data_IF_355116275773
#
_entry.id   IF_355116275773
#
_cell.length_a   1.000
_cell.length_b   1.000
_cell.length_c   1.000
_cell.angle_alpha   90.00
_cell.angle_beta   90.00
_cell.angle_gamma   90.00
#
_symmetry.space_group_name_H-M   'P 1'
#
loop_
_entity.id
_entity.type
_entity.pdbx_description
1 polymer ?
#
# COMPACT_ATOMS: atom_id res chain seq x y z
N UNK A 1 -10.53 26.68 -3.94
CA UNK A 1 -9.79 25.26 -3.72
C UNK A 1 -10.24 24.27 -4.97
N UNK A 2 -9.42 24.09 -5.72
CA UNK A 2 -9.99 22.50 -6.90
C UNK A 2 -9.68 21.26 -6.07
N UNK A 3 -10.58 20.10 -6.42
CA UNK A 3 -10.68 19.06 -5.70
C UNK A 3 -8.70 18.64 -5.92
N UNK A 4 -7.94 18.76 -6.29
CA UNK A 4 -7.10 18.68 -6.87
C UNK A 4 -6.27 19.20 -5.77
N UNK A 5 -6.05 20.39 -5.76
CA UNK A 5 -5.54 20.61 -4.51
C UNK A 5 -5.69 20.60 -3.08
N UNK A 6 -6.66 20.29 -2.82
CA UNK A 6 -7.71 19.90 -1.64
C UNK A 6 -6.80 18.09 -1.32
N UNK A 7 -6.31 17.41 -2.52
CA UNK A 7 -5.72 15.96 -1.99
C UNK A 7 -4.74 15.72 -1.84
N UNK A 8 -3.63 16.80 -2.65
CA UNK A 8 -2.72 16.88 -2.59
C UNK A 8 -2.16 17.34 -0.74
N UNK A 9 -3.04 18.36 -0.53
CA UNK A 9 -2.90 19.05 0.74
C UNK A 9 -3.28 18.35 1.78
N UNK A 10 -4.38 17.44 1.84
CA UNK A 10 -4.36 16.22 3.09
C UNK A 10 -3.14 15.44 2.90
N UNK A 11 -2.81 14.69 2.06
CA UNK A 11 -1.48 13.39 2.16
C UNK A 11 -0.72 14.10 2.80
N UNK A 12 -0.06 15.48 2.18
CA UNK A 12 1.27 16.35 2.38
C UNK A 12 0.75 16.69 4.39
N UNK A 13 -0.40 17.00 4.88
CA UNK A 13 -0.26 17.21 6.27
C UNK A 13 -0.67 16.28 7.11
N UNK A 14 -1.55 15.05 6.41
CA UNK A 14 -2.22 14.36 7.41
C UNK A 14 -1.31 12.70 6.91
N UNK A 15 -0.89 12.82 5.94
CA UNK A 15 0.00 11.24 5.33
C UNK A 15 -1.26 10.87 4.66
N UNK A 16 -2.56 10.95 4.70
CA UNK A 16 -3.43 9.93 4.00
C UNK A 16 -4.04 10.56 3.49
N UNK A 17 -5.36 10.36 2.70
CA UNK A 17 -6.63 10.83 2.25
C UNK A 17 -7.33 9.82 1.56
N UNK A 18 -8.79 9.56 1.92
CA UNK A 18 -9.40 8.91 1.51
C UNK A 18 -10.68 9.84 0.03
N UNK A 19 -11.19 8.55 -0.79
CA UNK A 19 -11.46 9.38 -2.04
C UNK A 19 -13.08 7.71 -2.24
N UNK A 20 -13.93 8.00 -1.84
CA UNK A 20 -14.87 6.96 -2.76
C UNK A 20 -15.35 7.06 -3.83
N UNK A 21 -15.46 5.77 -4.32
CA UNK A 21 -16.14 5.48 -5.81
C UNK A 21 -14.67 6.05 -6.69
N UNK A 22 -14.11 5.78 -6.76
CA UNK A 22 -12.90 5.79 -7.84
C UNK A 22 -12.93 4.68 -8.67
N UNK A 23 -13.49 3.48 -7.99
CA UNK A 23 -13.55 2.17 -9.13
C UNK A 23 -15.20 1.87 -9.68
N UNK A 24 -15.84 2.29 -10.64
CA UNK A 24 -16.90 1.41 -10.57
C UNK A 24 -17.00 -0.20 -10.05
N UNK A 25 -18.88 -0.19 -10.32
CA UNK A 25 -18.74 -1.58 -10.09
C UNK A 25 -18.75 -2.69 -10.81
N UNK A 26 -18.49 -1.89 -11.84
CA UNK A 26 -18.04 -2.99 -13.27
C UNK A 26 -16.51 -3.74 -12.99
N UNK A 27 -15.88 -2.64 -12.69
CA UNK A 27 -14.91 -2.56 -12.74
C UNK A 27 -13.82 -3.27 -10.80
N UNK A 28 -14.51 -3.01 -10.21
CA UNK A 28 -14.55 -3.68 -9.06
C UNK A 28 -14.77 -5.76 -9.49
N UNK A 29 -15.94 -5.78 -10.16
CA UNK A 29 -16.18 -7.12 -10.26
C UNK A 29 -15.02 -7.88 -11.40
N UNK A 30 -14.38 -6.79 -12.63
CA UNK A 30 -13.79 -7.58 -13.49
C UNK A 30 -12.32 -7.65 -12.36
N UNK A 31 -11.89 -6.74 -11.39
CA UNK A 31 -10.75 -6.94 -11.01
C UNK A 31 -10.99 -8.28 -10.12
N UNK A 32 -11.97 -8.89 -9.58
CA UNK A 32 -12.13 -10.06 -8.75
C UNK A 32 -12.42 -11.09 -9.43
N UNK A 33 -12.97 -10.88 -10.58
CA UNK A 33 -12.60 -12.16 -11.32
C UNK A 33 -11.00 -12.51 -12.00
N UNK A 34 -10.56 -11.72 -11.84
CA UNK A 34 -9.35 -11.39 -12.52
C UNK A 34 -8.27 -11.60 -11.46
N UNK A 35 -8.27 -11.53 -10.00
CA UNK A 35 -7.74 -12.33 -8.70
C UNK A 35 -8.49 -13.46 -8.64
N UNK A 36 -9.42 -14.05 -8.95
CA UNK A 36 -9.73 -15.58 -8.75
C UNK A 36 -9.11 -16.26 -9.84
N UNK A 37 -8.88 -15.57 -11.04
CA UNK A 37 -7.84 -16.55 -11.69
C UNK A 37 -6.65 -16.94 -11.49
N UNK A 38 -5.79 -16.31 -10.58
CA UNK A 38 -4.57 -16.03 -10.20
C UNK A 38 -4.25 -17.57 -9.28
N UNK A 39 -3.47 -18.63 -10.51
CA UNK A 39 -3.49 -19.63 -10.00
C UNK A 39 -1.99 -20.39 -9.76
N UNK A 40 -0.91 -19.17 -8.88
CA UNK A 40 0.27 -19.12 -9.38
C UNK A 40 0.61 -19.91 -7.79
N UNK A 41 0.96 -20.76 -7.09
CA UNK A 41 1.74 -21.03 -5.99
C UNK A 41 2.56 -20.51 -5.18
N UNK A 42 3.48 -20.02 -6.34
CA UNK A 42 4.60 -19.40 -5.57
C UNK A 42 4.51 -18.08 -5.36
N UNK A 43 3.45 -17.12 -5.89
CA UNK A 43 2.85 -15.70 -5.21
C UNK A 43 1.68 -15.68 -4.14
N UNK A 44 1.12 -17.32 -4.03
CA UNK A 44 0.20 -16.93 -3.13
C UNK A 44 0.63 -17.44 -1.69
N UNK A 45 0.65 -16.84 -0.94
CA UNK A 45 0.87 -17.03 0.42
C UNK A 45 -0.30 -17.98 0.96
N UNK A 46 -0.31 -19.05 1.69
CA UNK A 46 -1.49 -19.58 2.28
C UNK A 46 -1.03 -20.72 3.19
N UNK A 47 -2.44 -19.93 4.69
CA UNK A 47 -2.38 -20.71 6.02
C UNK A 47 -4.15 -20.91 5.54
N UNK A 48 -4.19 -22.19 5.16
CA UNK A 48 -5.35 -22.95 4.89
C UNK A 48 -6.27 -21.78 3.70
N UNK A 49 -5.65 -20.84 3.17
CA UNK A 49 -6.96 -19.86 2.41
C UNK A 49 -5.80 -19.44 2.07
N UNK A 50 -5.36 -18.52 0.43
CA UNK A 50 -5.13 -17.42 -0.10
C UNK A 50 -5.41 -16.35 0.78
N UNK A 51 -4.60 -15.97 1.52
CA UNK A 51 -4.94 -14.39 2.46
C UNK A 51 -3.83 -13.03 1.86
N UNK A 52 -2.78 -13.60 0.92
CA UNK A 52 -1.74 -12.36 0.25
C UNK A 52 -1.19 -13.08 -1.07
N UNK A 53 -1.75 -12.12 -2.33
CA UNK A 53 -0.89 -12.38 -3.78
C UNK A 53 0.26 -10.72 -3.61
N UNK A 54 1.66 -11.48 -3.47
CA UNK A 54 2.62 -11.04 -3.52
C UNK A 54 2.99 -10.77 -5.28
N UNK A 55 3.56 -9.74 -6.19
CA UNK A 55 3.50 -9.57 -7.10
C UNK A 55 2.60 -9.37 -7.80
N UNK A 56 1.26 -8.75 -7.62
CA UNK A 56 0.06 -8.95 -8.14
C UNK A 56 0.63 -8.51 -9.58
N UNK A 57 1.06 -7.11 -9.88
CA UNK A 57 1.26 -6.69 -11.34
C UNK A 57 1.68 -7.87 -11.93
N UNK A 58 2.51 -8.34 -11.43
CA UNK A 58 3.57 -9.68 -12.81
C UNK A 58 2.27 -10.59 -12.69
N UNK A 59 1.17 -11.09 -11.68
CA UNK A 59 -0.04 -12.33 -11.48
C UNK A 59 -0.43 -12.01 -12.55
N UNK A 60 -1.73 -11.19 -12.77
CA UNK A 60 -2.65 -10.26 -14.07
C UNK A 60 -2.03 -9.18 -14.29
N UNK A 61 -2.71 -9.47 -15.94
CA UNK A 61 -2.35 -8.51 -17.17
C UNK A 61 -3.46 -7.34 -16.85
N UNK A 62 -4.59 -7.67 -16.53
CA UNK A 62 -5.94 -6.84 -16.06
C UNK A 62 -5.46 -5.86 -14.69
N UNK A 63 -4.57 -6.42 -13.88
CA UNK A 63 -3.85 -5.46 -12.47
C UNK A 63 -3.14 -4.61 -13.12
N UNK A 64 -1.50 -5.47 -13.71
CA UNK A 64 -0.88 -4.81 -14.40
C UNK A 64 -1.15 -3.40 -15.19
N UNK A 65 -2.24 -3.47 -15.53
CA UNK A 65 -2.87 -1.59 -16.23
C UNK A 65 -3.58 -1.02 -15.57
N UNK A 66 -3.79 -1.74 -13.97
CA UNK A 66 -4.84 -0.82 -13.19
C UNK A 66 -4.10 0.56 -12.91
N UNK A 67 -2.69 0.69 -12.33
CA UNK A 67 -2.05 1.43 -12.34
C UNK A 67 -1.91 2.70 -13.49
N UNK A 68 -1.81 2.51 -14.36
CA UNK A 68 -1.96 3.34 -15.35
C UNK A 68 -3.38 3.88 -15.96
N UNK A 69 -4.39 3.43 -15.52
CA UNK A 69 -5.86 3.94 -15.52
C UNK A 69 -5.85 5.64 -15.23
N UNK A 70 -6.81 5.95 -15.80
CA UNK A 70 -7.20 7.32 -15.61
C UNK A 70 -7.89 7.54 -14.29
N UNK A 71 -8.33 6.75 -13.57
CA UNK A 71 -8.98 6.98 -12.20
C UNK A 71 -7.98 7.11 -11.47
N UNK A 72 -6.47 5.98 -11.26
CA UNK A 72 -5.42 5.65 -10.99
C UNK A 72 -5.01 7.15 -10.86
N UNK A 73 -4.22 7.33 -12.02
CA UNK A 73 -3.28 8.31 -12.48
C UNK A 73 -3.70 10.19 -11.74
N UNK A 74 -4.98 9.90 -11.50
CA UNK A 74 -6.14 11.13 -10.93
C UNK A 74 -5.68 11.35 -9.33
N UNK A 75 -5.27 10.61 -9.05
CA UNK A 75 -4.61 10.19 -7.42
C UNK A 75 -3.47 10.14 -7.35
N UNK A 76 -2.51 9.81 -8.21
CA UNK A 76 -1.37 9.43 -7.96
C UNK A 76 -0.67 10.87 -8.49
N UNK A 77 -0.65 11.54 -9.65
CA UNK A 77 -0.20 12.41 -10.77
C UNK A 77 -0.02 13.92 -9.46
N UNK A 78 -1.67 14.49 -8.90
CA UNK A 78 -1.77 15.57 -8.06
C UNK A 78 -0.19 15.38 -6.82
N UNK A 79 0.12 14.47 -6.57
CA UNK A 79 1.13 14.19 -5.10
C UNK A 79 2.64 14.29 -5.73
N UNK A 80 2.68 12.90 -6.76
CA UNK A 80 3.92 12.44 -7.05
C UNK A 80 4.41 12.88 -8.09
N UNK A 81 3.60 13.78 -9.35
CA UNK A 81 3.64 14.11 -10.40
C UNK A 81 3.52 13.08 -11.43
N UNK A 82 3.55 13.54 -13.43
CA UNK A 82 3.29 12.66 -13.93
C UNK A 82 4.06 11.49 -14.20
N UNK A 83 5.64 11.40 -13.84
CA UNK A 83 6.25 10.91 -13.78
C UNK A 83 6.12 9.35 -13.09
N UNK A 84 5.15 9.69 -11.94
CA UNK A 84 5.21 8.29 -10.71
C UNK A 84 4.38 7.19 -11.92
N UNK A 85 5.25 5.92 -11.38
CA UNK A 85 5.09 4.71 -11.22
C UNK A 85 4.84 3.72 -10.14
N UNK A 86 4.02 2.36 -10.98
CA UNK A 86 3.91 1.72 -10.28
C UNK A 86 5.62 0.71 -10.13
N UNK A 87 5.87 0.99 -8.21
CA UNK A 87 6.50 -0.04 -8.24
C UNK A 87 6.65 -1.45 -7.58
N UNK A 88 5.64 -1.49 -6.94
CA UNK A 88 5.04 -3.28 -5.92
C UNK A 88 3.70 -3.21 -6.14
N UNK A 89 2.57 -4.16 -6.37
CA UNK A 89 1.37 -4.50 -6.02
C UNK A 89 1.40 -5.83 -5.06
N UNK A 90 0.36 -5.42 -4.49
CA UNK A 90 0.18 -6.58 -3.08
C UNK A 90 -2.02 -6.89 -3.40
N UNK A 91 -2.16 -7.53 -3.15
CA UNK A 91 -3.52 -8.41 -2.81
C UNK A 91 -3.24 -8.88 -1.23
N UNK A 92 -4.45 -7.90 -0.50
CA UNK A 92 -4.83 -8.46 1.06
C UNK A 92 -5.83 -9.02 1.10
N UNK A 93 -6.47 -10.25 1.45
CA UNK A 93 -7.65 -10.36 1.46
C UNK A 93 -7.34 -10.57 3.45
N UNK A 94 -8.10 -10.53 4.13
CA UNK A 94 -8.51 -10.98 5.17
C UNK A 94 -10.18 -11.83 5.68
N UNK A 95 -10.31 -12.79 6.02
CA UNK A 95 -11.44 -14.01 5.86
C UNK A 95 -11.19 -14.80 7.29
N UNK A 96 -11.93 -15.78 8.01
CA UNK A 96 -12.50 -16.22 9.31
C UNK A 96 -10.81 -16.70 9.02
N UNK A 97 -10.64 -17.54 8.00
CA UNK A 97 -9.39 -18.90 8.36
C UNK A 97 -7.85 -17.87 8.49
N UNK A 98 -7.71 -16.61 7.63
CA UNK A 98 -6.45 -15.97 7.10
C UNK A 98 -7.08 -14.28 7.95
N UNK A 99 -6.71 -14.38 9.29
CA UNK A 99 -7.17 -13.14 9.90
C UNK A 99 -6.22 -12.90 10.91
N UNK A 100 -5.06 -11.72 10.30
CA UNK A 100 -4.18 -11.43 11.53
C UNK A 100 -4.24 -9.95 12.07
N UNK A 101 -3.62 -9.97 12.98
CA UNK A 101 -3.50 -8.15 13.33
C UNK A 101 -2.34 -7.57 12.91
N UNK A 102 -2.41 -6.68 12.29
CA UNK A 102 -1.03 -5.81 11.99
C UNK A 102 -0.41 -5.04 12.50
N UNK A 103 0.53 -5.09 13.54
CA UNK A 103 0.99 -4.03 14.56
C UNK A 103 1.68 -2.39 14.41
N UNK A 104 1.39 -1.70 15.01
CA UNK A 104 1.87 -0.40 14.20
C UNK A 104 3.04 -0.15 13.90
N UNK A 105 3.31 -0.07 12.56
CA UNK A 105 4.56 0.17 12.03
C UNK A 105 4.42 1.43 10.67
N UNK A 106 5.76 1.73 10.28
CA UNK A 106 5.52 2.33 9.21
C UNK A 106 6.39 0.89 7.79
N UNK A 107 6.36 1.35 6.69
CA UNK A 107 6.33 0.61 5.86
C UNK A 107 7.71 1.32 5.23
N UNK A 108 8.49 0.58 6.04
CA UNK A 108 10.21 1.02 5.39
C UNK A 108 10.78 0.49 4.72
N UNK A 109 10.56 -0.33 4.11
CA UNK A 109 11.27 -1.05 2.66
C UNK A 109 10.66 -1.17 1.45
N UNK A 110 11.57 -1.09 0.33
CA UNK A 110 11.14 -1.50 -1.37
C UNK A 110 11.61 -2.45 -1.59
N UNK A 111 10.85 -2.95 -3.04
CA UNK A 111 11.29 -3.92 -3.59
C UNK A 111 12.30 -3.71 -4.22
N UNK A 112 13.28 -4.42 -4.70
CA UNK A 112 14.18 -3.79 -5.57
C UNK A 112 14.86 -5.64 -6.61
N UNK A 113 15.25 -5.07 -7.65
CA UNK A 113 15.74 -6.54 -8.69
C UNK A 113 16.59 -7.19 -8.41
N UNK A 114 17.95 -6.34 -7.96
CA UNK A 114 19.01 -7.06 -6.92
C UNK A 114 19.63 -5.97 -5.91
N UNK A 115 20.71 -6.81 -5.07
CA UNK A 115 21.61 -6.13 -4.30
C UNK A 115 22.49 -5.51 -5.13
N UNK A 116 22.63 -4.04 -4.76
CA UNK A 116 23.71 -3.52 -4.93
C UNK A 116 23.92 -2.66 -3.76
N UNK A 117 25.17 -2.77 -3.29
CA UNK A 117 25.69 -1.83 -2.07
C UNK A 117 25.67 -0.07 -2.52
N UNK A 118 25.01 0.23 -1.40
CA UNK A 118 24.77 1.37 -1.76
C UNK A 118 24.36 2.46 -0.63
N UNK A 119 25.58 3.44 0.02
CA UNK A 119 25.31 3.90 0.98
C UNK A 119 24.11 4.38 1.92
N UNK A 120 23.92 4.30 2.84
CA UNK A 120 22.50 4.50 3.26
C UNK A 120 21.22 3.56 3.22
N UNK A 121 21.57 2.61 2.51
CA UNK A 121 20.62 1.41 2.08
C UNK A 121 20.72 -0.01 3.09
N UNK A 122 19.81 -0.39 3.88
CA UNK A 122 20.26 -1.08 4.71
C UNK A 122 19.28 -1.13 5.84
N UNK A 123 19.11 -2.18 6.51
CA UNK A 123 19.02 -3.56 6.18
C UNK A 123 18.44 -4.08 5.07
N UNK A 124 18.96 -5.55 4.57
CA UNK A 124 18.39 -5.67 3.45
C UNK A 124 17.53 -7.48 3.73
N UNK A 125 16.67 -7.65 3.29
CA UNK A 125 15.71 -8.66 3.72
C UNK A 125 15.12 -9.07 1.96
N UNK A 126 14.78 -10.67 2.24
CA UNK A 126 13.87 -11.33 1.53
C UNK A 126 12.93 -11.77 1.95
N UNK A 127 11.40 -11.46 1.33
CA UNK A 127 10.08 -11.52 1.41
C UNK A 127 9.95 -11.95 0.36
N UNK A 128 9.09 -13.78 0.65
CA UNK A 128 8.89 -14.44 -0.72
C UNK A 128 9.08 -14.15 -2.04
N UNK A 129 10.73 -14.09 -1.86
CA UNK A 129 11.40 -14.76 -2.67
C UNK A 129 11.88 -13.62 -3.76
N UNK A 130 11.15 -12.10 -3.39
CA UNK A 130 11.64 -10.74 -3.43
C UNK A 130 12.55 -9.79 -2.42
N UNK A 131 13.41 -9.63 -3.25
CA UNK A 131 14.63 -8.56 -2.34
C UNK A 131 14.24 -7.43 -2.32
N UNK A 132 14.11 -7.06 -0.53
CA UNK A 132 14.07 -5.81 -0.04
C UNK A 132 15.05 -5.12 0.72
N UNK A 133 15.03 -3.41 0.40
CA UNK A 133 16.26 -2.86 1.04
C UNK A 133 15.76 -2.11 1.85
N UNK A 134 16.13 -1.39 3.45
CA UNK A 134 15.48 -0.05 3.64
C UNK A 134 16.49 0.94 2.99
N UNK A 135 15.35 1.64 2.08
CA UNK A 135 16.82 2.99 2.02
C UNK A 135 16.29 4.02 3.22
N UNK A 136 16.93 5.46 2.37
CA UNK A 136 17.05 6.73 2.97
C UNK A 136 15.77 6.79 3.01
N UNK A 137 15.76 7.74 4.27
CA UNK A 137 13.96 8.34 4.55
C UNK A 137 13.49 9.17 3.03
N UNK A 138 14.36 9.84 2.64
CA UNK A 138 13.99 10.73 1.66
C UNK A 138 13.48 10.04 -0.01
N UNK A 139 13.72 8.71 -0.03
CA UNK A 139 13.31 7.58 -0.77
C UNK A 139 11.70 7.52 -0.55
N UNK A 140 11.51 7.23 0.76
CA UNK A 140 10.19 6.73 1.11
C UNK A 140 9.11 8.01 1.17
N UNK A 141 9.58 9.24 1.16
CA UNK A 141 8.86 10.24 1.15
C UNK A 141 8.46 10.67 -0.29
N UNK A 142 9.34 10.32 -1.36
CA UNK A 142 8.96 10.18 -2.56
C UNK A 142 7.83 9.19 -3.40
N UNK A 143 7.42 8.10 -2.28
CA UNK A 143 6.14 7.42 -2.66
C UNK A 143 5.13 7.75 -2.07
N UNK A 144 3.91 6.96 -2.77
CA UNK A 144 2.61 6.66 -2.17
C UNK A 144 2.09 5.58 -2.38
N UNK A 145 1.65 5.02 -1.58
CA UNK A 145 0.94 3.38 -1.20
C UNK A 145 -0.54 4.03 -1.72
N UNK A 146 -1.46 3.36 -2.86
CA UNK A 146 -3.11 3.56 -3.19
C UNK A 146 -3.57 2.41 -2.44
N UNK A 147 -4.19 2.07 -1.55
CA UNK A 147 -5.20 1.27 -1.20
C UNK A 147 -6.75 0.79 -2.20
N UNK A 148 -7.11 0.07 -2.99
CA UNK A 148 -8.23 -0.25 -3.64
C UNK A 148 -9.01 -0.97 -2.92
N UNK A 149 -10.40 -0.37 -2.09
CA UNK A 149 -11.31 -1.57 -2.25
C UNK A 149 -12.00 -2.32 -2.45
N UNK A 150 -12.19 -3.50 -2.73
CA UNK A 150 -12.88 -4.39 -3.59
C UNK A 150 -13.66 -4.85 -2.58
N UNK A 151 -13.83 -4.48 -1.06
CA UNK A 151 -14.87 -5.10 -0.21
C UNK A 151 -15.40 -3.91 0.21
N UNK A 152 -16.58 -3.54 1.31
CA UNK A 152 -16.53 -2.54 2.37
C UNK A 152 -15.55 -3.16 3.26
N UNK A 153 -14.99 -1.53 3.54
CA UNK A 153 -13.59 -1.79 4.65
C UNK A 153 -13.92 -0.76 6.05
N UNK A 154 -14.82 -1.52 6.81
CA UNK A 154 -15.14 -0.86 8.40
C UNK A 154 -14.55 -1.01 9.71
N UNK A 155 -14.53 -0.32 10.66
CA UNK A 155 -13.52 -0.80 11.58
C UNK A 155 -13.74 -2.26 12.33
N UNK A 156 -15.17 -2.83 12.27
CA UNK A 156 -15.12 -4.35 12.28
C UNK A 156 -14.54 -5.66 11.30
N UNK A 157 -14.14 -4.80 10.17
CA UNK A 157 -13.67 -5.91 9.43
C UNK A 157 -12.05 -5.49 8.97
N UNK A 158 -11.36 -4.83 10.13
CA UNK A 158 -10.15 -4.17 10.17
C UNK A 158 -9.72 -3.40 9.37
N UNK A 159 -10.43 -2.13 8.92
CA UNK A 159 -10.10 -0.76 8.89
C UNK A 159 -9.04 -0.64 8.90
N UNK A 160 -7.59 0.04 8.29
CA UNK A 160 -6.33 0.74 9.01
C UNK A 160 -7.07 1.35 9.70
N UNK A 161 -6.20 2.05 10.40
CA UNK A 161 -5.91 2.89 11.79
C UNK A 161 -4.58 4.00 11.39
N UNK A 162 -4.66 4.45 11.17
CA UNK A 162 -3.43 5.83 10.81
C UNK A 162 -3.15 6.77 12.13
N UNK A 163 -1.71 7.36 12.55
CA UNK A 163 -1.73 8.35 13.10
C UNK A 163 -1.27 9.92 12.24
N UNK A 164 -2.40 10.88 12.04
CA UNK A 164 -1.83 11.59 11.22
C UNK A 164 -1.04 12.43 11.98
N UNK A 165 -0.47 12.85 10.28
CA UNK A 165 0.32 13.41 10.35
C UNK A 165 2.15 12.65 11.40
N UNK A 166 2.51 11.49 11.24
CA UNK A 166 3.12 10.72 11.73
C UNK A 166 4.51 10.35 10.65
N UNK A 167 3.68 10.40 9.47
CA UNK A 167 5.11 10.05 8.42
C UNK A 167 5.81 12.18 8.21
N UNK A 168 5.54 12.80 8.91
CA UNK A 168 6.68 14.19 8.83
C UNK A 168 7.31 14.24 10.27
N UNK A 169 7.92 13.03 10.71
CA UNK A 169 8.50 13.01 11.73
C UNK A 169 9.91 11.59 11.04
N UNK A 170 9.56 11.02 10.06
CA UNK A 170 10.46 10.53 8.91
C UNK A 170 10.55 8.82 9.17
N UNK A 171 11.76 8.38 9.65
CA UNK A 171 10.98 6.59 10.42
C UNK A 171 11.88 7.23 11.66
N UNK A 172 10.77 6.11 12.32
CA UNK A 172 10.64 6.43 13.68
C UNK A 172 10.77 5.12 14.02
N UNK A 173 11.84 5.40 15.20
CA UNK A 173 12.22 4.36 16.18
C UNK A 173 11.00 3.66 16.72
N UNK A 174 11.54 1.87 16.85
CA UNK A 174 10.44 1.70 16.77
C UNK A 174 9.92 1.21 18.42
N UNK A 175 11.33 1.79 19.57
CA UNK A 175 10.93 2.13 21.09
C UNK A 175 9.77 3.28 20.81
N UNK A 176 9.83 4.03 20.18
CA UNK A 176 9.13 5.41 20.29
C UNK A 176 7.53 5.26 19.36
N UNK A 177 7.47 4.33 19.13
CA UNK A 177 6.26 3.82 18.46
C UNK A 177 4.82 4.16 19.38
N UNK A 178 5.42 3.76 20.66
CA UNK A 178 4.13 3.78 21.69
C UNK A 178 3.71 4.82 22.52
N UNK A 179 4.80 5.67 22.13
CA UNK A 179 5.04 6.73 23.32
C UNK A 179 4.01 7.49 22.16
N UNK A 180 4.33 7.77 21.03
CA UNK A 180 3.61 8.62 19.56
C UNK A 180 2.11 8.45 19.94
N UNK A 181 1.68 6.87 19.41
CA UNK A 181 0.20 6.50 20.11
C UNK A 181 -0.12 6.99 21.22
N UNK A 182 0.14 6.97 22.30
CA UNK A 182 -0.35 7.51 23.74
C UNK A 182 -0.26 9.35 23.39
N UNK A 183 0.33 9.71 22.57
CA UNK A 183 -0.23 11.50 22.26
C UNK A 183 -0.77 11.53 21.48
N UNK A 184 -1.23 11.00 20.11
CA UNK A 184 -1.89 11.11 19.17
C UNK A 184 -3.15 10.64 19.23
N UNK A 185 -4.00 10.74 18.67
CA UNK A 185 -5.70 10.25 18.20
C UNK A 185 -5.30 9.35 16.90
N UNK A 186 -5.56 8.52 17.08
CA UNK A 186 -5.84 7.30 16.00
C UNK A 186 -7.25 7.86 15.33
N UNK A 187 -6.95 7.49 13.90
CA UNK A 187 -7.76 7.82 12.65
C UNK A 187 -8.62 6.27 12.14
N UNK A 188 -9.52 5.98 12.03
CA UNK A 188 -9.96 4.58 11.68
C UNK A 188 -9.93 5.08 10.06
N UNK A 189 -9.66 4.24 8.87
CA UNK A 189 -9.36 4.58 7.35
C UNK A 189 -10.58 3.88 7.29
N UNK A 190 -12.01 4.02 7.22
CA UNK A 190 -13.46 3.23 6.68
C UNK A 190 -13.09 3.79 5.13
N UNK A 191 -13.83 2.88 4.56
CA UNK A 191 -14.13 3.11 2.83
C UNK A 191 -15.01 1.97 2.49
N UNK A 192 -15.82 2.72 1.34
CA UNK A 192 -16.90 1.91 0.44
C UNK A 192 -16.20 0.70 -0.67
N UNK A 193 -17.09 0.04 -1.13
CA UNK A 193 -16.52 -0.64 -2.16
C UNK A 193 -16.56 0.04 -3.77
N UNK A 194 -14.95 -0.06 -4.39
CA UNK A 194 -14.45 0.50 -5.23
C UNK A 194 -14.02 2.16 -4.75
N UNK A 195 -13.98 2.25 -3.34
CA UNK A 195 -13.17 3.74 -2.93
C UNK A 195 -11.73 3.32 -2.28
N UNK A 196 -10.70 4.21 -2.65
CA UNK A 196 -9.41 4.31 -2.03
C UNK A 196 -9.21 5.56 -1.14
N UNK A 197 -7.86 4.03 -0.30
CA UNK A 197 -7.16 5.31 0.43
C UNK A 197 -5.45 5.14 -0.16
N UNK A 198 -5.21 6.81 0.04
CA UNK A 198 -3.80 7.14 -0.31
C UNK A 198 -3.24 7.14 1.06
N UNK A 199 -2.01 7.02 0.98
CA UNK A 199 -1.34 7.13 2.39
C UNK A 199 0.44 7.14 1.62
N UNK A 200 1.27 8.11 2.77
CA UNK A 200 2.45 7.42 2.70
C UNK A 200 3.36 6.47 3.37
N UNK A 201 4.05 6.21 2.90
CA UNK A 201 4.97 4.82 3.47
C UNK A 201 5.31 5.05 4.84
N UNK A 202 5.68 5.97 5.06
CA UNK A 202 6.13 6.58 6.64
C UNK A 202 5.05 7.00 7.40
N UNK A 203 3.30 6.66 7.11
CA UNK A 203 2.88 7.00 7.62
C UNK A 203 2.62 5.96 8.77
N UNK A 204 2.61 6.01 10.57
CA UNK A 204 2.38 4.95 11.15
C UNK A 204 1.01 4.66 11.42
N UNK A 205 0.56 3.29 10.99
CA UNK A 205 -0.94 2.86 10.62
C UNK A 205 -0.42 1.18 11.69
N UNK A 206 -1.85 0.62 11.83
CA UNK A 206 -1.94 -0.71 11.97
C UNK A 206 -3.50 -0.80 11.52
N UNK A 207 -3.60 -2.29 11.58
CA UNK A 207 -4.91 -2.97 11.48
C UNK A 207 -5.19 -4.33 12.36
N UNK A 208 -6.75 -4.32 12.60
CA UNK A 208 -6.90 -4.38 13.64
C UNK A 208 -7.58 -6.87 12.95
N UNK A 209 -7.28 -7.99 13.95
CA UNK A 209 -8.10 -8.40 12.75
C UNK A 209 -9.10 -8.42 12.86
N UNK A 210 -10.50 -9.19 11.65
CA UNK A 210 -11.55 -8.84 11.08
C UNK A 210 -12.74 -9.45 12.01
N UNK A 211 -13.60 -9.03 12.64
CA UNK A 211 -14.15 -9.52 13.40
C UNK A 211 -15.59 -10.09 12.48
N UNK A 212 -16.12 -9.79 11.36
CA UNK A 212 -16.80 -10.46 10.42
C UNK A 212 -16.44 -11.73 9.70
N UNK A 213 -16.68 -12.52 9.28
CA UNK A 213 -16.39 -13.92 8.28
C UNK A 213 -16.28 -13.60 7.07
N UNK A 214 -16.42 -12.32 6.69
CA UNK A 214 -16.34 -11.73 5.14
C UNK A 214 -14.91 -11.59 4.63
N UNK A 215 -14.97 -11.52 3.21
CA UNK A 215 -13.59 -11.20 2.60
C UNK A 215 -13.32 -9.63 2.58
N UNK A 216 -12.24 -9.15 2.89
CA UNK A 216 -12.06 -7.58 2.71
C UNK A 216 -10.18 -7.32 2.09
N UNK A 217 -10.96 -7.90 0.39
CA UNK A 217 -9.88 -7.65 -0.28
C UNK A 217 -9.61 -6.07 -0.98
N UNK A 218 -7.99 -5.94 -0.67
CA UNK A 218 -7.63 -4.40 -0.87
C UNK A 218 -6.33 -4.90 -1.96
N UNK A 219 -6.37 -4.13 -3.14
CA UNK A 219 -5.31 -4.29 -3.50
C UNK A 219 -4.72 -3.05 -3.66
N UNK A 220 -3.19 -3.46 -2.90
CA UNK A 220 -2.45 -2.41 -2.27
C UNK A 220 -1.57 -2.32 -3.66
N UNK A 221 -0.85 -0.69 -3.99
CA UNK A 221 -0.12 -0.57 -4.53
C UNK A 221 0.58 0.42 -4.80
N UNK A 222 2.19 0.41 -4.30
CA UNK A 222 3.30 1.39 -4.07
C UNK A 222 3.59 1.85 -6.02
N UNK A 223 3.25 3.39 -5.62
CA UNK A 223 4.33 4.07 -6.78
C UNK A 223 5.53 5.20 -6.09
N UNK A 224 6.17 5.64 -6.91
CA UNK A 224 8.00 6.02 -6.69
C UNK A 224 7.75 6.94 -8.01
N UNK A 225 8.25 8.62 -7.24
CA UNK A 225 9.03 9.59 -8.25
C UNK A 225 10.27 9.92 -8.22
N UNK A 226 11.00 8.89 -7.67
CA UNK A 226 12.39 8.53 -8.04
C UNK A 226 13.19 7.36 -8.08
N UNK A 227 14.35 8.02 -9.18
CA UNK A 227 15.44 6.91 -9.43
C UNK A 227 15.53 6.71 -8.19
N UNK A 228 16.53 5.16 -8.26
CA UNK A 228 17.13 4.43 -7.25
C UNK A 228 18.77 4.84 -7.32
N UNK A 229 19.97 5.37 -6.31
CA UNK A 229 21.29 5.49 -7.20
C UNK A 229 21.82 4.45 -7.68
N UNK A 230 23.19 4.43 -7.68
CA UNK A 230 24.48 3.84 -7.70
C UNK A 230 23.74 2.71 -8.64
N UNK A 231 22.75 2.30 -9.79
CA UNK A 231 22.30 1.22 -10.32
C UNK A 231 21.78 0.25 -10.10
N UNK A 232 20.82 0.88 -8.83
CA UNK A 232 19.60 -0.34 -7.84
C UNK A 232 18.65 0.32 -8.92
N UNK A 233 18.08 -0.81 -8.69
CA UNK A 233 16.70 -0.65 -9.90
C UNK A 233 15.55 -0.92 -9.04
N UNK A 234 14.17 -0.69 -9.06
CA UNK A 234 12.84 -0.90 -8.70
C UNK A 234 12.51 -2.10 -9.46
N UNK A 235 11.82 -3.19 -8.21
CA UNK A 235 11.40 -4.87 -8.97
C UNK A 235 10.65 -4.42 -10.17
N UNK A 236 9.68 -3.68 -10.21
CA UNK A 236 9.16 -3.48 -11.66
C UNK A 236 9.64 -2.95 -12.70
N UNK A 237 11.07 -2.19 -12.83
CA UNK A 237 11.10 -1.68 -13.97
C UNK A 237 12.19 -2.79 -14.29
N UNK A 238 11.62 -3.54 -15.15
CA UNK A 238 12.26 -4.56 -16.72
C UNK A 238 12.65 -4.33 -17.69
#
# INVERSE_FOLDING_TARGET
MTAIATLRQEVLVKGFAIRENILPPSEVTQLLAAIAQIDEPDILQRRNSVYAVRNLLDASPAIRELPNSIAIRALTEPILGTEAFPVRGILFDKIADANWKVPWHQDVTIAVQRRVETEGFGPWSTKADVLHVQPPARILENMLSVRLHLDVCHVENGALRVIPGSHRQGRIPEDQIQTIREQSPEFVCESGVGGALLMRPLLLHASSPSQLPNHRRVIHIDFAAVTLPNGLRWLSQR
#
